data_IF_917874183988
#
_entry.id   IF_917874183988
#
_cell.length_a   1.000
_cell.length_b   1.000
_cell.length_c   1.000
_cell.angle_alpha   90.00
_cell.angle_beta   90.00
_cell.angle_gamma   90.00
#
_symmetry.space_group_name_H-M   'P 1'
#
loop_
_entity.id
_entity.type
_entity.pdbx_description
1 polymer ?
#
# COMPACT_ATOMS: atom_id res chain seq x y z
N UNK A 1 -7.04 -25.96 18.13
CA UNK A 1 -7.76 -25.37 19.35
C UNK A 1 -7.45 -26.65 20.59
N UNK A 2 -8.64 -27.68 19.91
CA UNK A 2 -8.55 -28.74 21.31
C UNK A 2 -7.48 -29.16 21.40
N UNK A 3 -6.23 -29.44 21.15
CA UNK A 3 -5.33 -29.79 21.42
C UNK A 3 -4.33 -28.94 22.14
N UNK A 4 -4.61 -27.63 22.12
CA UNK A 4 -4.30 -26.71 22.91
C UNK A 4 -4.64 -26.34 24.05
N UNK A 5 -5.87 -26.67 23.98
CA UNK A 5 -7.13 -26.50 25.30
C UNK A 5 -6.59 -27.93 26.36
N UNK A 6 -6.05 -29.00 26.10
CA UNK A 6 -6.48 -30.20 26.40
C UNK A 6 -5.06 -30.32 27.25
N UNK A 7 -4.22 -29.81 26.80
CA UNK A 7 -2.17 -30.00 26.95
C UNK A 7 -2.02 -28.94 28.37
N UNK A 8 -3.10 -27.47 28.32
CA UNK A 8 -2.99 -26.92 28.93
C UNK A 8 -3.85 -27.11 30.25
N UNK A 9 -5.12 -27.28 30.11
CA UNK A 9 -6.18 -28.41 30.89
C UNK A 9 -5.55 -29.10 31.92
N UNK A 10 -4.64 -30.17 31.46
CA UNK A 10 -3.97 -31.26 31.77
C UNK A 10 -3.04 -30.92 33.07
N UNK A 11 -2.53 -29.90 32.63
CA UNK A 11 -1.74 -29.43 33.17
C UNK A 11 -1.97 -29.04 34.92
N UNK A 12 -3.35 -28.30 34.44
CA UNK A 12 -3.84 -27.30 35.53
C UNK A 12 -4.30 -28.51 36.66
N UNK A 13 -4.76 -29.94 35.99
CA UNK A 13 -5.44 -30.73 36.61
C UNK A 13 -4.33 -31.70 37.37
N UNK A 14 -3.30 -31.65 36.67
CA UNK A 14 -2.06 -32.57 37.48
C UNK A 14 -1.47 -31.59 38.67
N UNK A 15 -1.43 -30.32 38.32
CA UNK A 15 -0.72 -29.64 39.51
C UNK A 15 -1.72 -29.73 40.43
N UNK A 16 -3.48 -29.45 40.69
CA UNK A 16 -4.36 -29.66 41.64
C UNK A 16 -4.45 -31.23 42.02
N UNK A 17 -3.89 -32.12 41.29
CA UNK A 17 -4.04 -33.60 42.22
C UNK A 17 -2.76 -34.12 43.00
N UNK A 18 -1.78 -33.19 42.44
CA UNK A 18 -0.51 -33.57 43.26
C UNK A 18 -0.50 -32.68 44.23
N UNK A 19 -0.88 -31.15 44.48
CA UNK A 19 -1.29 -31.02 46.07
C UNK A 19 -2.58 -31.49 46.75
N UNK A 20 -3.90 -32.48 46.21
CA UNK A 20 -4.70 -33.07 46.82
C UNK A 20 -4.23 -34.61 47.39
N UNK A 21 -3.09 -34.81 46.78
CA UNK A 21 -2.47 -36.02 46.76
C UNK A 21 -1.31 -35.69 48.12
N UNK A 22 -0.66 -35.17 47.91
CA UNK A 22 0.28 -34.77 48.79
C UNK A 22 -0.60 -34.20 50.65
N UNK A 23 -1.61 -33.63 50.40
CA UNK A 23 -2.72 -33.29 51.36
C UNK A 23 -3.17 -34.76 52.02
N UNK A 24 -3.55 -35.99 50.86
CA UNK A 24 -3.76 -37.25 51.53
C UNK A 24 -3.15 -38.03 51.60
N UNK A 25 -1.35 -37.98 51.85
CA UNK A 25 -0.43 -38.84 51.99
C UNK A 25 -0.15 -38.36 53.48
N UNK A 26 -0.40 -37.09 53.77
CA UNK A 26 -0.22 -36.63 55.63
C UNK A 26 -1.06 -37.15 56.07
N UNK A 27 -2.69 -36.76 55.74
CA UNK A 27 -3.80 -37.32 56.53
C UNK A 27 -3.85 -38.42 56.82
N UNK A 28 -3.00 -39.55 55.48
CA UNK A 28 -2.73 -40.65 55.87
C UNK A 28 -2.33 -41.27 56.59
N UNK A 29 -0.51 -40.61 56.95
CA UNK A 29 0.38 -40.68 57.86
C UNK A 29 -0.01 -40.64 59.09
N UNK A 30 -0.45 -39.43 59.26
CA UNK A 30 -1.30 -38.83 61.00
C UNK A 30 -2.64 -39.66 61.08
N UNK A 31 -3.17 -40.02 60.59
CA UNK A 31 -4.42 -40.67 60.99
C UNK A 31 -4.84 -41.69 59.70
N UNK A 32 -4.27 -43.30 59.45
CA UNK A 32 -4.47 -44.20 58.75
C UNK A 32 -6.34 -44.63 58.36
N UNK A 33 -6.69 -43.79 57.07
CA UNK A 33 -8.45 -44.04 57.18
C UNK A 33 -8.81 -45.26 56.79
N UNK A 34 -7.43 -46.24 56.45
CA UNK A 34 -7.67 -47.71 56.44
C UNK A 34 -8.22 -48.11 57.36
N UNK A 35 -7.81 -47.66 58.54
CA UNK A 35 -7.91 -48.81 59.84
C UNK A 35 -9.23 -47.92 60.74
N UNK A 36 -9.54 -46.57 59.58
CA UNK A 36 -10.87 -45.84 60.25
C UNK A 36 -12.07 -46.61 59.33
N UNK A 37 -11.78 -47.06 58.11
CA UNK A 37 -12.81 -47.50 57.38
C UNK A 37 -13.19 -49.15 57.67
N UNK A 38 -12.13 -49.71 58.23
CA UNK A 38 -12.53 -50.95 58.99
C UNK A 38 -13.37 -50.92 60.00
N UNK A 39 -13.37 -49.89 61.03
CA UNK A 39 -14.44 -49.65 62.22
C UNK A 39 -15.11 -48.89 61.89
N UNK A 40 -15.42 -48.68 60.60
CA UNK A 40 -16.79 -48.30 60.24
C UNK A 40 -17.88 -49.44 59.62
N UNK A 41 -16.94 -50.48 58.97
CA UNK A 41 -17.99 -51.65 58.56
C UNK A 41 -18.30 -52.26 59.97
N UNK A 42 -17.87 -52.62 60.88
CA UNK A 42 -17.76 -53.42 62.41
C UNK A 42 -19.11 -52.65 63.25
N UNK A 43 -19.55 -51.22 62.86
CA UNK A 43 -20.49 -50.42 63.60
C UNK A 43 -21.58 -50.38 62.80
N UNK A 44 -22.44 -51.53 62.90
CA UNK A 44 -23.68 -51.93 62.38
C UNK A 44 -25.09 -51.48 63.39
N UNK A 45 -25.24 -50.63 64.40
CA UNK A 45 -26.41 -50.45 64.76
C UNK A 45 -26.97 -48.85 64.82
N UNK A 46 -27.94 -48.30 64.38
CA UNK A 46 -28.88 -47.30 64.72
C UNK A 46 -28.12 -46.10 65.29
N UNK A 47 -28.44 -45.01 63.68
CA UNK A 47 -29.08 -43.45 64.47
C UNK A 47 -28.80 -42.56 63.09
N UNK A 48 -29.91 -42.20 62.97
CA UNK A 48 -29.94 -40.89 61.90
C UNK A 48 -28.84 -40.14 61.07
N UNK A 49 -29.42 -40.21 60.03
CA UNK A 49 -28.59 -39.10 59.06
C UNK A 49 -28.07 -39.91 58.29
N UNK A 50 -28.19 -40.31 56.74
CA UNK A 50 -27.49 -40.67 55.68
C UNK A 50 -26.57 -39.10 55.72
N UNK A 51 -25.54 -39.13 55.86
CA UNK A 51 -24.68 -38.22 55.79
C UNK A 51 -24.04 -38.34 53.97
N UNK A 52 -24.68 -37.42 53.59
CA UNK A 52 -24.19 -37.45 52.07
C UNK A 52 -22.71 -36.58 52.82
N UNK A 53 -22.09 -37.21 52.26
CA UNK A 53 -20.82 -37.09 52.54
C UNK A 53 -19.83 -35.81 51.80
N UNK A 54 -20.26 -34.71 52.97
CA UNK A 54 -20.14 -33.38 52.66
C UNK A 54 -18.99 -33.19 51.99
N UNK A 55 -19.22 -32.73 50.54
CA UNK A 55 -17.80 -32.26 49.67
C UNK A 55 -17.10 -31.53 50.50
N UNK A 56 -15.71 -31.53 51.14
CA UNK A 56 -15.05 -30.74 51.10
C UNK A 56 -14.54 -29.75 50.31
N UNK A 57 -14.52 -28.39 50.69
CA UNK A 57 -14.05 -27.13 49.96
C UNK A 57 -12.86 -27.66 49.48
N UNK A 58 -12.59 -26.80 48.15
CA UNK A 58 -11.47 -27.14 47.62
C UNK A 58 -9.46 -27.28 48.14
N UNK A 59 -9.77 -25.90 48.85
CA UNK A 59 -8.76 -25.14 49.91
C UNK A 59 -8.97 -26.29 51.16
N UNK A 60 -9.61 -26.63 51.41
CA UNK A 60 -9.69 -27.97 52.41
C UNK A 60 -9.32 -28.77 52.26
N UNK A 61 -9.35 -29.33 50.48
CA UNK A 61 -8.67 -30.54 50.02
C UNK A 61 -7.39 -30.33 49.28
N UNK A 62 -6.88 -29.56 49.25
CA UNK A 62 -5.34 -28.56 48.62
C UNK A 62 -4.51 -28.62 49.57
N UNK A 63 -4.73 -27.79 50.35
CA UNK A 63 -4.19 -27.36 51.79
C UNK A 63 -3.79 -25.81 51.06
N UNK A 64 -3.88 -25.66 50.47
CA UNK A 64 -3.66 -24.03 49.66
C UNK A 64 -4.41 -22.98 49.59
N UNK A 65 -4.03 -21.93 50.55
CA UNK A 65 -5.20 -20.72 50.83
C UNK A 65 -5.53 -19.99 49.42
N UNK A 66 -4.57 -20.20 48.54
CA UNK A 66 -4.49 -18.86 47.45
C UNK A 66 -5.28 -20.27 46.11
N UNK A 67 -5.73 -20.93 46.10
CA UNK A 67 -6.23 -22.26 45.13
C UNK A 67 -6.54 -21.34 44.11
N UNK A 68 -7.78 -20.78 44.70
CA UNK A 68 -8.61 -19.89 43.65
C UNK A 68 -8.28 -19.03 43.11
N UNK A 69 -6.84 -17.96 43.39
CA UNK A 69 -6.32 -16.97 42.50
C UNK A 69 -5.41 -17.67 41.82
N UNK A 70 -4.43 -18.82 41.90
CA UNK A 70 -4.28 -20.14 41.34
C UNK A 70 -4.92 -20.26 40.10
N UNK A 71 -6.17 -21.09 40.18
CA UNK A 71 -7.18 -21.44 39.03
C UNK A 71 -7.30 -19.96 38.44
N UNK A 72 -7.49 -19.05 38.81
CA UNK A 72 -8.10 -17.65 37.99
C UNK A 72 -6.99 -17.54 36.99
N UNK A 73 -5.65 -17.41 37.65
CA UNK A 73 -4.52 -16.73 36.61
C UNK A 73 -4.82 -17.55 35.63
N UNK A 74 -4.30 -19.35 36.14
CA UNK A 74 -4.29 -20.54 35.12
C UNK A 74 -5.72 -19.99 33.79
N UNK A 75 -6.56 -20.18 34.48
CA UNK A 75 -7.25 -19.95 33.26
C UNK A 75 -7.57 -18.91 32.83
N UNK A 76 -7.41 -17.41 33.42
CA UNK A 76 -6.99 -15.93 32.66
C UNK A 76 -5.95 -16.22 31.40
N UNK A 77 -4.64 -16.90 32.23
CA UNK A 77 -3.48 -17.25 31.03
C UNK A 77 -3.81 -18.17 29.61
N UNK A 78 -4.53 -18.95 30.07
CA UNK A 78 -5.62 -19.92 28.91
C UNK A 78 -5.88 -18.93 28.07
N UNK A 79 -6.88 -18.32 28.54
CA UNK A 79 -8.01 -17.27 27.64
C UNK A 79 -7.07 -16.93 26.85
N UNK A 80 -5.95 -16.03 27.21
CA UNK A 80 -5.01 -14.99 26.83
C UNK A 80 -4.41 -15.97 25.70
N UNK A 81 -3.60 -16.90 26.07
CA UNK A 81 -2.75 -17.65 25.09
C UNK A 81 -3.52 -18.24 23.92
N UNK A 82 -4.75 -18.63 24.21
CA UNK A 82 -5.84 -19.18 23.14
C UNK A 82 -6.03 -18.04 21.85
N UNK A 83 -6.73 -16.96 22.83
CA UNK A 83 -6.83 -16.13 21.92
C UNK A 83 -5.78 -15.38 21.18
N UNK A 84 -4.23 -15.29 21.44
CA UNK A 84 -3.18 -15.15 20.50
C UNK A 84 -2.62 -16.16 19.89
N UNK A 85 -2.97 -17.84 19.53
CA UNK A 85 -2.59 -18.87 19.05
C UNK A 85 -2.74 -18.86 17.79
N UNK A 86 -3.87 -18.24 17.31
CA UNK A 86 -3.78 -17.87 15.97
C UNK A 86 -3.79 -16.70 15.54
N UNK A 87 -2.69 -16.43 14.79
CA UNK A 87 -2.44 -14.72 13.86
C UNK A 87 -2.61 -15.10 12.66
N UNK A 88 -3.21 -14.48 12.07
CA UNK A 88 -3.43 -14.18 10.85
C UNK A 88 -2.59 -13.18 10.44
N UNK A 89 -1.46 -13.70 9.34
CA UNK A 89 -0.75 -13.02 8.77
C UNK A 89 -0.75 -12.81 7.54
N UNK A 90 -0.97 -11.47 6.93
CA UNK A 90 -1.11 -10.84 5.80
C UNK A 90 -0.32 -10.31 5.11
N UNK A 91 0.56 -11.37 3.94
CA UNK A 91 1.79 -10.81 3.22
C UNK A 91 1.24 -9.38 2.65
N UNK A 92 1.77 -8.37 3.38
CA UNK A 92 1.02 -6.75 2.72
C UNK A 92 1.87 -6.10 1.07
N UNK A 93 3.21 -7.61 1.47
CA UNK A 93 4.06 -6.67 0.57
C UNK A 93 3.55 -6.99 -0.92
N UNK A 94 2.78 -7.77 -1.56
CA UNK A 94 2.18 -7.89 -2.69
C UNK A 94 1.09 -7.02 -2.89
N UNK A 95 0.79 -5.83 -2.37
CA UNK A 95 0.37 -4.66 -2.06
C UNK A 95 0.90 -3.32 -2.67
N UNK A 96 0.19 -2.94 -3.67
CA UNK A 96 0.85 -1.87 -4.09
C UNK A 96 1.62 -0.66 -3.10
N UNK A 97 2.99 -0.30 -3.24
CA UNK A 97 3.41 0.82 -2.00
C UNK A 97 2.94 2.04 -2.22
N UNK A 98 1.95 1.85 -4.12
CA UNK A 98 1.97 3.44 -3.92
C UNK A 98 0.05 3.31 -3.05
N UNK A 99 -0.23 2.64 -2.51
CA UNK A 99 -1.49 2.41 -1.83
C UNK A 99 -1.07 3.06 -0.07
N UNK A 100 -1.50 4.33 0.24
CA UNK A 100 -1.19 4.81 1.26
C UNK A 100 -2.13 4.36 2.37
N UNK A 101 -1.67 3.25 3.24
CA UNK A 101 -2.35 2.48 4.28
C UNK A 101 -2.53 3.19 5.50
N UNK A 102 -3.17 3.50 5.94
CA UNK A 102 -2.96 3.83 7.11
C UNK A 102 -3.33 2.88 8.18
N UNK A 103 -1.99 2.30 8.36
CA UNK A 103 -1.79 1.52 9.51
C UNK A 103 -1.35 1.13 10.46
N UNK A 104 -1.49 1.88 11.61
CA UNK A 104 -1.00 2.13 12.98
C UNK A 104 -0.30 0.78 13.20
N UNK A 105 0.06 0.18 13.20
CA UNK A 105 0.38 -1.04 14.08
C UNK A 105 1.44 -1.70 13.00
N UNK A 106 2.65 -1.07 11.79
CA UNK A 106 3.82 -2.13 11.22
C UNK A 106 4.53 -2.50 12.23
N UNK A 107 4.94 -3.76 11.61
CA UNK A 107 6.00 -4.47 11.84
C UNK A 107 6.80 -4.95 10.41
N UNK A 108 7.91 -4.18 10.49
CA UNK A 108 8.99 -4.39 9.67
C UNK A 108 10.08 -5.50 9.88
N UNK A 109 9.83 -6.77 9.06
CA UNK A 109 10.59 -7.98 9.17
C UNK A 109 12.08 -7.73 8.88
N UNK A 110 12.91 -8.68 9.12
CA UNK A 110 14.63 -8.50 8.60
C UNK A 110 14.69 -8.72 7.02
N UNK A 111 13.60 -9.84 6.71
CA UNK A 111 13.51 -10.32 5.58
C UNK A 111 12.61 -9.17 3.99
N UNK A 112 12.20 -8.11 4.67
CA UNK A 112 11.79 -7.22 3.41
C UNK A 112 9.87 -6.89 3.29
N UNK A 113 9.60 -7.67 4.33
CA UNK A 113 8.24 -8.11 4.22
C UNK A 113 7.64 -6.82 5.17
N UNK A 114 6.22 -6.67 5.76
CA UNK A 114 5.90 -6.25 6.37
C UNK A 114 4.54 -6.53 7.07
N UNK A 115 4.60 -6.99 8.13
CA UNK A 115 3.51 -7.31 9.41
C UNK A 115 2.61 -6.48 10.13
N UNK A 116 1.27 -6.60 10.22
CA UNK A 116 0.26 -6.25 10.50
C UNK A 116 -0.44 -6.88 11.28
N UNK A 117 -0.44 -6.84 12.53
CA UNK A 117 -1.56 -7.24 13.82
C UNK A 117 -2.78 -6.80 13.82
N UNK A 118 -3.24 -7.69 13.01
CA UNK A 118 -5.04 -7.80 13.08
C UNK A 118 -5.93 -7.77 14.39
N UNK A 119 -5.39 -7.44 15.82
CA UNK A 119 -5.92 -7.33 16.83
C UNK A 119 -6.99 -6.70 17.07
N UNK A 120 -6.84 -5.66 16.01
CA UNK A 120 -8.86 -4.67 15.96
C UNK A 120 -8.81 -4.83 14.65
N UNK A 121 -9.97 -4.67 13.97
CA UNK A 121 -10.67 -5.12 12.73
C UNK A 121 -9.68 -3.77 11.86
N UNK A 122 -8.75 -4.18 11.10
CA UNK A 122 -8.03 -3.18 10.11
C UNK A 122 -9.20 -3.08 9.33
N UNK A 123 -9.64 -1.20 9.21
CA UNK A 123 -10.22 -0.79 8.71
C UNK A 123 -9.37 -0.66 6.98
N UNK A 124 -9.78 -1.37 6.07
CA UNK A 124 -8.96 -1.41 4.94
C UNK A 124 -10.42 -0.77 4.26
N UNK A 125 -10.17 0.74 4.97
CA UNK A 125 -10.40 1.77 4.06
C UNK A 125 -9.53 1.62 3.02
N UNK A 126 -10.57 0.97 2.05
CA UNK A 126 -10.38 1.07 0.27
C UNK A 126 -10.74 2.67 -0.17
N UNK A 127 -10.10 3.98 0.19
CA UNK A 127 -9.80 5.26 0.17
C UNK A 127 -9.82 4.82 -1.55
N UNK A 128 -10.31 4.70 -2.34
CA UNK A 128 -10.16 5.12 -3.86
C UNK A 128 -10.04 6.50 -4.02
N UNK A 129 -10.37 7.42 -3.03
CA UNK A 129 -9.57 8.85 -2.25
C UNK A 129 -8.34 8.80 -2.09
N UNK A 130 -7.93 9.15 -3.66
CA UNK A 130 -6.11 9.62 -3.60
C UNK A 130 -5.21 9.85 -2.76
N UNK A 131 -3.82 9.04 -2.68
CA UNK A 131 -3.15 8.71 -1.57
C UNK A 131 -2.92 10.25 -1.12
N UNK A 132 -3.24 10.59 0.00
CA UNK A 132 -2.94 11.95 0.43
C UNK A 132 -2.06 12.80 -0.35
N UNK A 133 -2.98 13.77 -1.37
CA UNK A 133 -2.40 14.68 -2.41
C UNK A 133 -2.03 15.95 -1.39
N UNK A 134 -1.54 15.40 -0.20
CA UNK A 134 -1.06 16.73 0.64
C UNK A 134 0.77 16.41 0.27
N UNK A 135 1.15 17.45 -0.69
CA UNK A 135 2.37 18.39 -0.69
C UNK A 135 2.34 19.53 -2.06
N UNK A 136 2.25 18.83 -3.04
CA UNK A 136 2.88 18.92 -3.79
C UNK A 136 1.92 20.55 -4.88
N UNK A 137 0.14 20.27 -4.84
CA UNK A 137 -0.46 21.18 -4.90
C UNK A 137 -1.64 21.92 -4.18
N UNK A 138 -1.40 22.53 -3.81
CA UNK A 138 -2.18 22.48 -2.28
C UNK A 138 -3.56 23.66 -3.21
N UNK A 139 -3.81 24.19 -4.01
CA UNK A 139 -4.60 24.81 -4.59
C UNK A 139 -5.86 24.69 -5.86
N UNK A 140 -5.65 23.40 -5.99
CA UNK A 140 -6.16 22.67 -7.21
C UNK A 140 -8.08 22.49 -6.75
N UNK A 141 -8.75 23.17 -7.79
CA UNK A 141 -9.83 22.93 -8.29
C UNK A 141 -10.03 21.14 -8.28
N UNK A 142 -11.33 21.25 -7.20
CA UNK A 142 -11.53 19.17 -7.53
C UNK A 142 -11.94 19.00 -8.74
N UNK A 143 -11.31 19.14 -9.54
CA UNK A 143 -11.70 18.86 -10.97
C UNK A 143 -10.77 17.72 -11.65
N UNK A 144 -11.12 16.19 -11.88
CA UNK A 144 -10.44 15.34 -12.21
C UNK A 144 -9.91 14.98 -13.02
N UNK A 145 -8.64 14.65 -12.79
CA UNK A 145 -7.34 14.49 -14.00
C UNK A 145 -7.88 14.55 -15.28
N UNK A 146 -8.32 13.67 -15.89
CA UNK A 146 -9.08 13.18 -17.06
C UNK A 146 -10.10 14.57 -17.62
N UNK A 147 -10.66 15.03 -16.56
CA UNK A 147 -11.22 16.15 -17.33
C UNK A 147 -10.30 17.39 -17.75
N UNK A 148 -9.64 17.49 -16.65
CA UNK A 148 -8.20 18.52 -17.51
C UNK A 148 -7.74 18.19 -18.54
N UNK A 149 -7.54 16.56 -18.88
CA UNK A 149 -6.56 16.19 -20.37
C UNK A 149 -7.71 16.35 -20.70
N UNK A 150 -8.53 15.94 -21.12
CA UNK A 150 -9.56 16.18 -22.22
C UNK A 150 -9.60 17.80 -22.92
N UNK A 151 -9.63 18.77 -21.62
CA UNK A 151 -9.82 19.76 -21.54
C UNK A 151 -8.28 20.61 -22.57
N UNK A 152 -7.26 19.95 -22.59
CA UNK A 152 -6.05 20.15 -22.35
C UNK A 152 -5.88 19.96 -23.85
N UNK A 153 -6.54 18.55 -24.36
CA UNK A 153 -6.48 17.81 -25.95
C UNK A 153 -7.53 19.02 -26.45
N UNK A 154 -8.90 19.22 -26.10
CA UNK A 154 -9.65 20.18 -27.20
C UNK A 154 -9.32 21.48 -27.50
N UNK A 155 -8.52 22.14 -26.21
CA UNK A 155 -8.05 23.30 -26.61
C UNK A 155 -6.28 23.56 -27.61
N UNK A 156 -5.69 22.46 -27.07
CA UNK A 156 -4.43 22.23 -28.20
C UNK A 156 -4.73 22.00 -29.63
N UNK A 157 -5.99 20.99 -29.37
CA UNK A 157 -5.77 20.11 -31.20
C UNK A 157 -4.70 18.92 -30.94
N UNK A 158 -5.08 18.15 -31.83
CA UNK A 158 -4.39 16.53 -31.58
C UNK A 158 -2.87 16.43 -31.74
N UNK A 159 -2.53 17.30 -32.87
CA UNK A 159 -1.03 17.52 -32.93
C UNK A 159 -0.03 18.26 -32.11
N UNK A 160 -0.31 19.50 -31.51
CA UNK A 160 0.17 19.98 -30.20
C UNK A 160 -0.35 18.85 -29.12
N UNK A 161 -1.21 18.27 -28.60
CA UNK A 161 -1.89 17.74 -27.79
C UNK A 161 -0.71 16.51 -27.56
N UNK A 162 -0.40 15.63 -28.59
CA UNK A 162 0.46 14.20 -28.97
C UNK A 162 2.06 14.61 -28.70
N UNK A 163 2.49 16.03 -29.04
CA UNK A 163 3.65 16.32 -28.66
C UNK A 163 3.65 16.44 -27.26
N UNK A 164 2.48 16.99 -26.71
CA UNK A 164 3.10 17.53 -25.24
C UNK A 164 2.61 16.17 -24.34
N UNK A 165 1.89 14.88 -24.99
CA UNK A 165 1.94 13.86 -24.49
C UNK A 165 3.19 12.85 -24.60
N UNK A 166 3.95 13.04 -25.55
CA UNK A 166 4.98 12.08 -25.81
C UNK A 166 6.37 12.70 -25.08
N UNK A 167 6.46 14.03 -24.69
CA UNK A 167 7.66 14.35 -24.52
C UNK A 167 7.10 14.67 -22.62
N UNK A 168 5.91 14.55 -22.28
CA UNK A 168 5.52 13.69 -20.78
C UNK A 168 5.68 12.29 -20.51
N UNK A 169 5.83 11.69 -20.88
CA UNK A 169 5.88 10.40 -20.97
C UNK A 169 7.38 9.68 -21.28
N UNK A 170 7.94 10.75 -21.72
CA UNK A 170 9.26 10.14 -22.49
C UNK A 170 10.72 11.01 -21.77
N UNK A 171 10.09 11.44 -20.90
CA UNK A 171 10.58 12.36 -19.65
C UNK A 171 11.33 13.50 -20.07
N UNK A 172 10.91 14.24 -21.31
CA UNK A 172 11.07 15.66 -21.48
C UNK A 172 10.73 16.32 -20.86
N UNK A 173 11.61 17.46 -19.95
CA UNK A 173 11.38 18.79 -19.28
C UNK A 173 9.63 19.12 -19.89
N UNK A 174 8.87 19.41 -19.39
CA UNK A 174 7.46 20.33 -18.97
C UNK A 174 7.68 21.40 -18.23
N UNK A 175 7.54 22.60 -19.25
CA UNK A 175 7.47 24.06 -18.85
C UNK A 175 6.50 24.66 -18.93
N UNK A 176 5.43 25.06 -18.00
CA UNK A 176 4.10 25.40 -18.20
C UNK A 176 3.76 27.05 -17.49
N UNK A 177 4.06 28.06 -18.77
CA UNK A 177 3.94 29.21 -18.50
C UNK A 177 2.62 29.90 -18.56
N UNK A 178 2.61 30.53 -17.88
CA UNK A 178 0.73 30.97 -17.68
C UNK A 178 -0.04 31.50 -16.73
N UNK A 179 -0.72 31.96 -16.52
CA UNK A 179 -2.28 32.36 -15.19
C UNK A 179 -1.69 31.25 -14.36
N UNK A 180 -1.50 31.53 -13.17
CA UNK A 180 -1.38 30.45 -11.79
C UNK A 180 -2.48 28.86 -12.13
N UNK A 181 -4.12 29.52 -12.06
CA UNK A 181 -4.77 28.75 -11.84
C UNK A 181 -4.59 27.27 -13.39
N UNK A 182 -4.38 28.07 -14.56
CA UNK A 182 -4.51 26.88 -15.89
C UNK A 182 -3.48 26.31 -15.79
N UNK A 183 -2.03 26.74 -15.12
CA UNK A 183 -0.72 26.45 -14.73
C UNK A 183 -0.49 24.98 -14.25
N UNK A 184 -1.49 25.38 -13.19
CA UNK A 184 -1.73 23.82 -11.79
C UNK A 184 -2.22 22.95 -12.36
N UNK A 185 -2.99 23.13 -12.70
CA UNK A 185 -4.03 22.32 -13.53
C UNK A 185 -3.34 21.76 -14.48
N UNK A 186 -3.19 22.54 -16.03
CA UNK A 186 -2.18 21.94 -16.46
C UNK A 186 -1.15 20.84 -16.08
N UNK A 187 -0.15 21.45 -15.19
CA UNK A 187 1.25 20.31 -14.84
C UNK A 187 0.08 19.46 -14.02
N UNK A 188 -0.49 19.48 -13.04
CA UNK A 188 -1.70 18.35 -12.32
C UNK A 188 -1.92 17.48 -13.26
N UNK A 189 -2.32 17.84 -14.41
CA UNK A 189 -2.85 16.72 -15.48
C UNK A 189 -1.88 15.67 -16.36
N UNK A 190 -0.70 16.75 -16.61
CA UNK A 190 0.61 16.09 -17.42
C UNK A 190 1.17 15.52 -16.57
N UNK A 191 1.13 15.57 -15.08
CA UNK A 191 2.01 14.94 -14.33
C UNK A 191 1.51 13.65 -13.71
N UNK A 192 0.65 14.00 -13.89
CA UNK A 192 -0.36 12.37 -13.41
C UNK A 192 -0.56 11.00 -14.50
N UNK A 193 0.39 12.11 -15.67
CA UNK A 193 0.73 10.52 -16.76
C UNK A 193 1.82 9.73 -16.56
N UNK A 194 2.39 9.77 -15.60
CA UNK A 194 3.89 9.55 -15.31
C UNK A 194 3.63 8.51 -13.68
N UNK A 195 4.08 7.79 -13.88
CA UNK A 195 4.82 7.03 -12.11
C UNK A 195 5.14 7.86 -11.21
N UNK A 196 4.69 7.99 -9.68
CA UNK A 196 5.03 8.85 -8.69
C UNK A 196 6.50 8.96 -8.72
N UNK A 197 7.36 7.91 -8.84
CA UNK A 197 8.91 7.71 -8.79
C UNK A 197 9.41 8.56 -9.55
N UNK A 198 9.10 8.68 -10.96
CA UNK A 198 9.49 9.71 -12.10
C UNK A 198 9.08 11.03 -11.92
N UNK A 199 8.28 11.03 -11.01
CA UNK A 199 7.71 12.51 -10.96
C UNK A 199 8.37 14.17 -9.46
N UNK A 200 8.59 14.88 -10.63
CA UNK A 200 9.65 16.08 -10.37
C UNK A 200 9.09 17.22 -10.50
N UNK A 201 8.05 17.53 -9.45
CA UNK A 201 7.51 18.26 -10.18
C UNK A 201 7.76 19.60 -9.12
N UNK A 202 7.82 21.21 -9.90
CA UNK A 202 8.21 22.10 -9.27
C UNK A 202 7.00 23.33 -9.79
N UNK A 203 5.70 23.71 -8.57
CA UNK A 203 4.37 24.38 -9.49
C UNK A 203 4.82 25.74 -9.78
N UNK A 204 5.29 26.45 -9.00
CA UNK A 204 5.83 27.94 -8.98
C UNK A 204 7.40 28.52 -8.84
N UNK A 205 7.63 28.31 -10.07
CA UNK A 205 9.28 28.85 -10.25
C UNK A 205 9.27 29.92 -10.16
N UNK A 206 10.17 30.88 -9.66
CA UNK A 206 10.97 32.42 -10.14
C UNK A 206 11.51 32.08 -11.18
N UNK A 207 12.26 30.96 -11.07
CA UNK A 207 13.06 31.45 -12.45
C UNK A 207 13.62 29.86 -13.06
N UNK A 208 14.24 29.72 -14.57
CA UNK A 208 13.93 28.33 -14.78
C UNK A 208 14.58 27.41 -14.02
N UNK A 209 14.37 26.18 -14.00
CA UNK A 209 15.31 25.15 -13.56
C UNK A 209 16.06 24.25 -14.04
N UNK A 210 17.07 23.50 -14.35
CA UNK A 210 17.15 22.18 -15.19
C UNK A 210 16.73 21.22 -14.99
N UNK A 211 16.44 20.63 -16.43
CA UNK A 211 15.71 18.83 -16.52
C UNK A 211 16.10 18.31 -15.14
N UNK A 212 17.54 18.03 -14.82
CA UNK A 212 17.78 16.96 -13.70
C UNK A 212 17.22 17.51 -12.56
N UNK A 213 16.60 18.56 -12.38
CA UNK A 213 16.20 18.93 -10.90
C UNK A 213 14.67 18.53 -10.76
N UNK A 214 14.15 18.97 -11.89
CA UNK A 214 12.52 18.73 -12.14
C UNK A 214 12.21 18.47 -13.82
N UNK A 215 10.92 17.45 -13.97
CA UNK A 215 10.84 17.35 -15.02
C UNK A 215 9.55 18.02 -15.19
N UNK A 216 8.37 18.65 -14.53
CA UNK A 216 7.34 19.28 -14.46
C UNK A 216 7.76 20.70 -13.94
N UNK A 217 7.58 21.97 -14.29
CA UNK A 217 7.96 23.29 -14.15
C UNK A 217 6.92 24.10 -14.68
N UNK A 218 6.69 24.87 -13.31
CA UNK A 218 5.54 25.71 -13.81
C UNK A 218 6.04 27.42 -13.08
N UNK A 219 5.83 28.32 -14.63
CA UNK A 219 6.28 29.73 -14.47
C UNK A 219 5.05 30.58 -14.91
N UNK A 220 5.33 32.10 -14.17
CA UNK A 220 4.70 32.73 -14.44
C UNK A 220 5.20 33.51 -16.07
N UNK A 221 4.37 34.16 -16.29
CA UNK A 221 4.20 35.18 -17.85
C UNK A 221 5.29 36.22 -17.74
N UNK A 222 6.34 36.53 -16.60
CA UNK A 222 7.05 37.38 -16.50
C UNK A 222 8.53 36.90 -16.48
N UNK A 223 8.36 35.38 -16.03
CA UNK A 223 9.88 34.87 -15.52
C UNK A 223 10.75 34.53 -17.48
N UNK A 224 11.97 35.09 -17.52
CA UNK A 224 12.85 34.29 -18.50
C UNK A 224 13.16 32.72 -18.61
N UNK A 225 12.60 32.73 -20.15
CA UNK A 225 12.68 31.06 -20.50
C UNK A 225 13.51 30.38 -21.05
N UNK A 226 14.54 29.37 -21.72
CA UNK A 226 15.11 29.32 -22.55
C UNK A 226 14.42 29.17 -23.88
N UNK A 227 15.08 29.16 -24.71
CA UNK A 227 14.31 28.99 -25.85
C UNK A 227 14.30 28.38 -26.15
N UNK A 228 12.74 27.74 -26.83
CA UNK A 228 12.35 26.32 -27.88
C UNK A 228 13.82 25.08 -27.87
N UNK A 229 13.71 24.02 -27.14
CA UNK A 229 14.57 23.00 -27.76
C UNK A 229 14.10 22.15 -27.86
N UNK A 230 14.78 20.76 -28.00
CA UNK A 230 14.46 19.61 -28.56
C UNK A 230 13.90 18.61 -26.69
N UNK A 231 14.78 19.08 -25.46
CA UNK A 231 14.84 18.46 -24.41
C UNK A 231 14.11 19.53 -23.22
N UNK A 232 13.10 20.62 -23.82
CA UNK A 232 12.19 21.60 -23.08
C UNK A 232 10.81 21.46 -23.72
N UNK A 233 9.89 21.04 -23.62
CA UNK A 233 8.43 21.27 -24.39
C UNK A 233 7.77 21.88 -23.40
N UNK A 234 7.61 23.55 -24.16
CA UNK A 234 6.90 24.24 -23.51
C UNK A 234 5.32 24.81 -23.35
N UNK A 235 4.81 25.03 -22.59
CA UNK A 235 2.99 25.08 -22.95
C UNK A 235 3.12 26.70 -22.58
N UNK A 236 3.11 27.30 -23.59
CA UNK A 236 2.17 28.99 -23.27
C UNK A 236 1.05 28.84 -23.10
N UNK A 237 0.28 29.43 -22.13
CA UNK A 237 -0.88 29.75 -21.47
C UNK A 237 -1.15 30.76 -21.96
N UNK A 238 -2.01 31.79 -22.79
CA UNK A 238 -2.01 33.29 -22.81
C UNK A 238 -3.40 33.65 -22.16
N UNK A 239 -3.41 34.66 -21.39
CA UNK A 239 -4.81 34.98 -20.27
C UNK A 239 -5.40 35.53 -21.50
N UNK A 240 -6.82 35.16 -21.17
CA UNK A 240 -8.27 35.79 -21.94
C UNK A 240 -7.62 37.33 -22.20
N UNK A 241 -7.26 38.39 -21.29
CA UNK A 241 -7.03 39.38 -21.75
C UNK A 241 -6.29 39.93 -22.76
N UNK A 242 -5.71 39.16 -23.21
CA UNK A 242 -4.39 39.05 -24.34
C UNK A 242 -4.89 38.25 -25.48
N UNK A 243 -5.68 37.80 -25.33
CA UNK A 243 -6.29 36.78 -26.44
C UNK A 243 -6.64 37.58 -27.90
N UNK A 244 -5.65 37.14 -28.67
CA UNK A 244 -6.06 38.16 -29.90
C UNK A 244 -7.45 37.36 -31.12
N UNK A 245 -8.05 37.32 -31.51
CA UNK A 245 -8.93 37.22 -31.85
C UNK A 245 -8.42 36.41 -33.11
N UNK A 246 -8.90 34.66 -32.99
CA UNK A 246 -8.33 33.63 -33.77
C UNK A 246 -7.39 32.76 -33.27
N UNK A 247 -6.87 33.37 -31.99
CA UNK A 247 -5.37 32.61 -31.29
C UNK A 247 -6.10 31.23 -30.57
N UNK A 248 -5.18 30.25 -30.60
CA UNK A 248 -5.74 29.00 -29.24
C UNK A 248 -5.09 29.96 -28.22
N UNK A 249 -5.64 29.56 -26.71
CA UNK A 249 -5.42 30.11 -25.63
C UNK A 249 -3.90 29.44 -25.13
N UNK A 250 -3.46 28.42 -25.74
CA UNK A 250 -2.71 27.20 -24.96
C UNK A 250 -1.77 27.04 -26.67
N UNK A 251 -0.32 27.22 -26.75
CA UNK A 251 0.74 27.04 -27.70
C UNK A 251 1.43 25.98 -27.05
N UNK A 252 1.83 25.33 -27.36
CA UNK A 252 2.89 24.06 -27.74
C UNK A 252 4.42 24.68 -28.31
N UNK A 253 5.43 24.73 -27.66
CA UNK A 253 6.79 25.42 -28.18
C UNK A 253 8.01 23.98 -27.94
N UNK A 254 7.93 23.12 -29.51
CA UNK A 254 8.63 21.94 -28.75
C UNK A 254 9.34 22.14 -30.13
N UNK A 255 10.79 21.97 -30.12
CA UNK A 255 11.49 22.03 -31.00
C UNK A 255 12.37 20.06 -31.86
N UNK A 256 11.87 19.49 -30.99
CA UNK A 256 12.29 17.90 -31.05
C UNK A 256 10.82 17.44 -32.17
N UNK A 257 11.28 16.33 -32.54
CA UNK A 257 10.57 15.25 -33.90
C UNK A 257 9.83 14.77 -33.33
N UNK A 258 8.50 14.25 -33.21
CA UNK A 258 7.80 12.82 -33.06
C UNK A 258 8.33 11.69 -34.00
N UNK A 259 8.92 10.39 -33.42
CA UNK A 259 8.88 9.69 -34.08
C UNK A 259 8.16 8.77 -34.87
N UNK A 260 8.52 8.65 -36.31
CA UNK A 260 7.38 7.61 -37.50
C UNK A 260 6.31 6.99 -36.39
N UNK A 261 7.38 5.67 -35.46
CA UNK A 261 6.04 5.03 -34.47
C UNK A 261 6.49 5.74 -32.99
N UNK A 262 4.90 5.60 -32.87
CA UNK A 262 4.97 6.52 -31.38
C UNK A 262 4.78 5.52 -30.13
N UNK A 263 5.47 5.35 -29.22
CA UNK A 263 5.24 4.78 -27.91
C UNK A 263 3.84 3.87 -27.77
N UNK A 264 3.47 2.74 -27.63
CA UNK A 264 2.30 2.01 -27.68
C UNK A 264 1.20 2.15 -26.41
N UNK A 265 1.73 2.85 -25.24
CA UNK A 265 1.26 3.74 -24.25
C UNK A 265 0.63 4.76 -24.57
N UNK A 266 0.97 5.67 -24.87
CA UNK A 266 0.95 7.17 -26.17
C UNK A 266 -0.58 6.43 -26.91
N UNK A 267 -0.40 5.85 -27.61
CA UNK A 267 -1.49 5.59 -28.45
C UNK A 267 -2.15 5.08 -28.02
N UNK A 268 -2.74 4.49 -26.84
CA UNK A 268 -3.46 3.59 -26.38
C UNK A 268 -4.39 5.03 -25.31
N UNK A 269 -3.53 5.75 -24.49
CA UNK A 269 -3.80 6.79 -23.93
C UNK A 269 -4.39 7.82 -25.02
N UNK A 270 -3.98 8.03 -26.41
CA UNK A 270 -4.19 8.80 -27.07
C UNK A 270 -5.79 8.69 -27.39
N UNK A 271 -5.74 7.37 -27.73
CA UNK A 271 -7.44 6.52 -28.44
C UNK A 271 -8.43 6.66 -27.41
N UNK A 272 -8.28 6.60 -25.91
CA UNK A 272 -9.11 6.12 -25.25
C UNK A 272 -9.54 7.85 -24.80
N UNK A 273 -8.66 8.60 -25.10
CA UNK A 273 -8.93 10.32 -25.13
C UNK A 273 -10.19 10.51 -26.12
N UNK A 274 -10.01 9.82 -26.80
CA UNK A 274 -10.69 10.28 -28.69
C UNK A 274 -12.03 9.84 -28.04
N UNK A 275 -11.94 8.39 -27.67
CA UNK A 275 -13.53 8.08 -27.31
C UNK A 275 -14.37 8.26 -26.07
N UNK A 276 -15.99 9.43 -26.68
CA UNK A 276 -16.52 9.89 -25.83
C UNK A 276 -17.55 9.23 -25.52
N UNK A 277 -17.63 7.95 -25.52
CA UNK A 277 -18.56 6.41 -25.14
C UNK A 277 -17.68 6.61 -23.63
N UNK A 278 -16.61 6.69 -22.69
CA UNK A 278 -15.58 6.12 -22.08
C UNK A 278 -16.46 7.62 -21.16
N UNK A 279 -16.89 6.84 -20.15
CA UNK A 279 -17.07 8.18 -18.52
C UNK A 279 -15.44 8.46 -17.82
N UNK A 280 -15.62 9.67 -17.35
CA UNK A 280 -14.62 9.98 -16.33
C UNK A 280 -13.64 9.11 -15.37
N UNK A 281 -14.98 8.62 -15.14
CA UNK A 281 -14.52 7.51 -13.95
C UNK A 281 -13.18 6.48 -14.72
N UNK A 282 -14.48 5.71 -15.53
CA UNK A 282 -13.86 4.55 -16.58
C UNK A 282 -12.46 4.91 -16.80
N UNK A 283 -12.33 5.78 -17.39
CA UNK A 283 -10.80 6.53 -18.19
C UNK A 283 -9.90 6.49 -17.46
N UNK A 284 -10.19 7.22 -16.33
CA UNK A 284 -9.59 7.41 -15.02
C UNK A 284 -9.37 5.89 -14.56
N UNK A 285 -9.49 5.06 -14.23
CA UNK A 285 -9.09 3.54 -13.92
C UNK A 285 -8.56 3.06 -14.98
N UNK A 286 -8.41 3.17 -16.37
CA UNK A 286 -8.30 2.87 -17.43
C UNK A 286 -6.64 3.04 -17.51
N UNK A 287 -6.63 4.47 -17.44
CA UNK A 287 -5.48 5.45 -17.32
C UNK A 287 -4.19 4.43 -16.16
N UNK A 288 -5.22 4.50 -15.19
CA UNK A 288 -4.36 3.52 -13.84
C UNK A 288 -4.11 2.34 -13.96
N UNK A 289 -4.48 1.49 -14.72
CA UNK A 289 -4.24 0.26 -15.73
C UNK A 289 -3.03 0.18 -16.43
N UNK A 290 -3.22 1.38 -17.11
CA UNK A 290 -1.78 1.24 -18.10
C UNK A 290 -0.86 1.79 -17.61
N UNK A 291 -0.51 2.48 -16.36
CA UNK A 291 0.43 3.07 -16.06
C UNK A 291 1.27 1.99 -15.55
N UNK A 292 0.17 1.38 -14.41
CA UNK A 292 0.76 0.25 -14.01
C UNK A 292 1.58 -0.97 -14.70
N UNK A 293 0.56 -1.06 -15.71
CA UNK A 293 1.31 -2.27 -16.59
C UNK A 293 2.62 -1.66 -17.01
N UNK A 294 2.84 -1.02 -17.67
CA UNK A 294 4.14 0.43 -17.98
C UNK A 294 5.37 0.33 -17.23
N UNK A 295 4.27 0.54 -15.98
CA UNK A 295 5.53 0.72 -14.63
C UNK A 295 6.00 -0.58 -14.30
N UNK A 296 5.53 -1.72 -14.34
CA UNK A 296 5.70 -3.22 -14.59
C UNK A 296 6.82 -3.41 -15.13
N UNK A 297 6.48 -3.53 -16.22
CA UNK A 297 7.30 -3.67 -17.72
C UNK A 297 8.77 -3.09 -17.64
N UNK A 298 8.85 -1.55 -17.32
CA UNK A 298 9.79 -0.81 -17.05
C UNK A 298 10.69 -1.36 -15.67
N UNK A 299 10.00 -1.98 -14.73
CA UNK A 299 10.87 -2.53 -13.58
C UNK A 299 11.33 -3.85 -14.05
N UNK A 300 10.56 -4.49 -15.02
CA UNK A 300 11.16 -6.07 -15.21
C UNK A 300 12.20 -5.84 -16.32
N UNK A 301 12.48 -4.75 -17.01
CA UNK A 301 13.69 -4.29 -18.32
C UNK A 301 14.53 -3.55 -17.36
N UNK A 302 14.23 -2.78 -16.34
CA UNK A 302 15.56 -2.36 -15.42
C UNK A 302 16.33 -3.42 -14.33
N UNK A 303 15.46 -4.26 -13.92
CA UNK A 303 16.54 -5.31 -13.27
C UNK A 303 17.03 -6.34 -14.32
N UNK A 304 16.83 -7.12 -15.13
CA UNK A 304 17.30 -7.84 -16.73
C UNK A 304 18.33 -6.79 -16.84
N UNK A 305 18.26 -5.14 -16.81
CA UNK A 305 19.52 -4.45 -17.43
C UNK A 305 20.24 -4.70 -16.22
N UNK A 306 20.20 -4.82 -15.20
CA UNK A 306 20.99 -4.50 -14.06
C UNK A 306 21.89 -6.25 -13.72
N UNK A 307 21.12 -7.01 -13.90
CA UNK A 307 22.30 -8.46 -13.90
C UNK A 307 22.12 -8.93 -14.98
N UNK A 308 22.56 -7.96 -16.13
CA UNK A 308 23.96 -8.39 -17.23
C UNK A 308 22.92 -8.84 -18.19
N UNK A 309 22.17 -9.33 -18.12
CA UNK A 309 21.26 -10.01 -19.48
C UNK A 309 20.76 -9.04 -20.50
N UNK A 310 21.65 -8.09 -21.28
CA UNK A 310 21.42 -7.01 -22.34
C UNK A 310 21.00 -8.17 -23.41
N UNK A 311 21.74 -8.81 -23.93
CA UNK A 311 21.43 -10.13 -24.75
C UNK A 311 19.96 -10.19 -25.47
N UNK A 312 19.03 -10.89 -24.17
CA UNK A 312 17.60 -11.57 -24.09
C UNK A 312 16.70 -9.94 -24.12
N UNK A 313 17.29 -9.15 -23.43
CA UNK A 313 16.07 -8.29 -23.69
C UNK A 313 15.40 -7.50 -24.62
N UNK A 314 15.49 -7.36 -25.90
CA UNK A 314 14.79 -7.21 -27.07
C UNK A 314 13.27 -8.88 -27.28
N UNK A 315 13.93 -10.08 -26.80
CA UNK A 315 13.02 -10.65 -26.58
C UNK A 315 12.13 -10.60 -25.38
N UNK A 316 12.73 -10.67 -24.49
CA UNK A 316 11.84 -9.94 -23.28
C UNK A 316 11.11 -8.72 -23.44
N UNK A 317 11.57 -7.36 -23.59
CA UNK A 317 10.70 -6.91 -24.41
C UNK A 317 9.47 -7.21 -25.09
N UNK A 318 9.34 -7.59 -26.44
CA UNK A 318 8.85 -8.36 -27.44
C UNK A 318 7.91 -8.98 -26.33
N UNK A 319 8.12 -10.19 -25.84
CA UNK A 319 7.13 -10.88 -24.92
C UNK A 319 6.03 -10.37 -23.96
N UNK A 320 6.57 -9.13 -23.70
CA UNK A 320 5.80 -8.07 -22.89
C UNK A 320 4.73 -7.47 -23.68
N UNK A 321 5.08 -7.54 -25.01
CA UNK A 321 4.14 -6.29 -25.90
C UNK A 321 4.76 -4.96 -26.10
N UNK A 322 6.67 -5.00 -25.49
CA UNK A 322 6.89 -3.63 -25.71
C UNK A 322 7.69 -3.66 -26.91
N UNK A 323 7.60 -2.72 -27.86
CA UNK A 323 8.45 -2.77 -29.56
C UNK A 323 9.85 -2.17 -29.10
N UNK A 324 10.68 -1.57 -29.83
CA UNK A 324 12.09 -1.04 -29.97
C UNK A 324 11.39 0.54 -29.92
N UNK A 325 10.13 0.78 -30.41
CA UNK A 325 9.82 2.46 -30.69
C UNK A 325 9.33 2.61 -28.77
N UNK A 326 9.29 1.71 -28.20
CA UNK A 326 8.71 1.74 -26.47
C UNK A 326 9.98 2.15 -25.44
N UNK A 327 11.16 1.73 -26.27
CA UNK A 327 12.27 1.80 -25.42
C UNK A 327 12.76 2.72 -24.95
N UNK A 328 12.46 4.38 -25.29
CA UNK A 328 13.02 5.37 -24.56
C UNK A 328 11.50 5.91 -23.87
N UNK A 329 10.37 5.27 -23.66
CA UNK A 329 9.69 5.94 -22.50
C UNK A 329 10.33 4.46 -21.14
N UNK A 330 10.04 2.90 -21.41
CA UNK A 330 10.74 2.51 -20.99
C UNK A 330 12.42 2.65 -20.09
N UNK A 331 13.61 3.40 -20.47
CA UNK A 331 14.07 4.63 -20.11
C UNK A 331 14.13 4.66 -19.47
N UNK A 332 13.38 5.84 -19.89
CA UNK A 332 13.15 7.23 -19.05
C UNK A 332 12.07 6.61 -17.62
N UNK A 333 10.74 5.96 -17.45
CA UNK A 333 10.48 5.40 -16.59
C UNK A 333 11.57 4.26 -15.74
N UNK A 334 12.67 3.68 -16.23
CA UNK A 334 13.56 3.15 -15.11
C UNK A 334 14.05 3.68 -14.21
N UNK A 335 14.67 5.41 -14.59
CA UNK A 335 15.57 6.30 -13.86
C UNK A 335 14.96 6.24 -12.57
N UNK A 336 12.95 5.86 -12.16
CA UNK A 336 12.71 6.34 -11.01
C UNK A 336 12.79 5.42 -10.20
N UNK A 337 13.44 4.37 -10.66
CA UNK A 337 14.02 2.62 -9.73
C UNK A 337 14.93 2.92 -9.11
N UNK A 338 15.11 2.40 -7.95
CA UNK A 338 16.26 2.20 -7.27
C UNK A 338 17.66 1.66 -8.12
N UNK A 339 18.80 2.14 -8.11
CA UNK A 339 19.57 1.14 -8.75
C UNK A 339 19.66 -0.12 -7.95
N UNK A 340 19.82 -1.60 -9.18
CA UNK A 340 20.08 -2.63 -8.49
C UNK A 340 21.06 -2.66 -7.90
N UNK A 341 21.07 -3.26 -6.87
CA UNK A 341 21.78 -4.46 -6.25
C UNK A 341 22.73 -5.23 -7.48
N UNK A 342 23.80 -4.63 -7.46
CA UNK A 342 25.00 -5.66 -8.67
C UNK A 342 25.20 -6.92 -7.95
#
# INVERSE_FOLDING_TARGET
>A
MWPFLIDNLKEVIKELQDYAERKYNIEESECPQRTMRLTTANSSSGSCHNSTKQVRALSSITNEKHVFVRIHMWLVWILSAGARHFIEILPMSLLDKELDYDLEHRIETEEGFTLVNTKLPAHLNLNTTEPQTTSEFPEISDSPVILILRNLKKILGKDQFRQLLYSSLIGIQILVRGPKPQRIESLHGLSSLVPRACRRVHVQATEYMEPNKYNFIGVDTSVAVPLPSANVCRLDIIANEHKIENITSHIVKWTGSLPMKLPTLLIKLEKSLEDEKLGNSVLKSHFIALQKEWANIAKVVHAMKGRGHRGDLPGLMLSLGAGPHDKKLLDAWSMGLPSNPA
#
